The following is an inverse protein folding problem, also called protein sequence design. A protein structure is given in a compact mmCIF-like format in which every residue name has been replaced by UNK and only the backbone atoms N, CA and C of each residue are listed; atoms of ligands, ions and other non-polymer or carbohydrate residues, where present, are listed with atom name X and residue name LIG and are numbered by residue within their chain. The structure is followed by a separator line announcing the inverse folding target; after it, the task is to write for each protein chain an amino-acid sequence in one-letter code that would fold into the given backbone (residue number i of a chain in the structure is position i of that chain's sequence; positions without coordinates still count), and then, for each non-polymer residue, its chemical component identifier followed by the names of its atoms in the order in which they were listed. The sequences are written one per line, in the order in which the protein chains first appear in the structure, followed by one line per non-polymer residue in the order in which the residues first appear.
data_IF_882199593405
#
_entry.id   IF_882199593405
#
_cell.length_a   1.000
_cell.length_b   1.000
_cell.length_c   1.000
_cell.angle_alpha   90.00
_cell.angle_beta   90.00
_cell.angle_gamma   90.00
#
_symmetry.space_group_name_H-M   'P 1'
#
loop_
_entity.id
_entity.type
_entity.pdbx_description
1 polymer ?
#
# COMPACT_ATOMS: atom_id res chain seq x y z
N UNK A 1 -21.31 24.13 -16.53
CA UNK A 1 -21.66 22.63 -17.48
C UNK A 1 -23.45 21.91 -17.58
N UNK A 2 -23.73 22.16 -17.76
CA UNK A 2 -25.21 21.77 -18.58
C UNK A 2 -24.82 20.16 -17.69
N UNK A 3 -25.95 19.96 -16.78
CA UNK A 3 -25.98 18.52 -16.06
C UNK A 3 -26.04 17.66 -17.28
N UNK A 4 -25.05 16.80 -18.09
CA UNK A 4 -24.68 15.49 -18.41
C UNK A 4 -24.62 14.24 -17.66
N UNK A 5 -26.15 13.58 -17.73
CA UNK A 5 -25.61 12.54 -17.36
C UNK A 5 -24.55 11.33 -17.55
N UNK A 6 -23.60 11.14 -16.96
CA UNK A 6 -22.29 10.73 -17.17
C UNK A 6 -22.92 9.02 -17.22
N UNK A 7 -23.07 7.77 -18.26
CA UNK A 7 -23.08 6.22 -18.14
C UNK A 7 -22.31 5.88 -18.83
N UNK A 8 -22.22 4.92 -18.08
CA UNK A 8 -21.53 3.42 -18.98
C UNK A 8 -22.54 2.62 -19.75
N UNK A 9 -22.63 2.32 -21.03
CA UNK A 9 -23.58 1.40 -21.89
C UNK A 9 -22.61 0.24 -22.33
N UNK A 10 -22.94 -0.31 -22.31
CA UNK A 10 -22.73 -2.10 -22.96
C UNK A 10 -21.53 -1.93 -23.96
N UNK A 11 -20.47 -2.24 -23.72
CA UNK A 11 -19.49 -2.00 -24.90
C UNK A 11 -18.32 -0.89 -24.36
N UNK A 12 -18.73 -0.30 -23.60
CA UNK A 12 -18.06 0.84 -22.38
C UNK A 12 -16.59 0.34 -22.41
N UNK A 13 -15.60 1.21 -22.42
CA UNK A 13 -14.21 1.40 -22.28
C UNK A 13 -13.71 2.04 -21.15
N UNK A 14 -12.76 1.37 -20.23
CA UNK A 14 -12.92 1.79 -18.76
C UNK A 14 -11.32 1.59 -19.13
N UNK A 15 -10.19 3.14 -18.79
CA UNK A 15 -9.31 3.11 -18.25
C UNK A 15 -8.83 3.62 -16.73
N UNK A 16 -8.18 2.45 -16.08
CA UNK A 16 -7.44 2.69 -14.82
C UNK A 16 -6.02 3.02 -14.69
N UNK A 17 -5.67 4.05 -14.48
CA UNK A 17 -4.33 4.69 -13.86
C UNK A 17 -4.00 4.09 -12.91
N UNK A 18 -2.89 3.36 -12.68
CA UNK A 18 -2.53 2.80 -11.20
C UNK A 18 -3.15 1.66 -10.70
N UNK A 19 -2.64 0.43 -10.56
CA UNK A 19 -2.76 -0.75 -10.51
C UNK A 19 -2.65 -1.62 -9.42
N UNK A 20 -2.09 -0.46 -7.98
CA UNK A 20 -2.21 -1.02 -6.94
C UNK A 20 -3.61 -0.99 -6.27
N UNK A 21 -3.70 -0.95 -4.46
CA UNK A 21 -5.19 -1.60 -4.13
C UNK A 21 -6.26 -0.43 -4.72
N UNK A 22 -6.18 0.46 -4.83
CA UNK A 22 -7.19 1.07 -5.12
C UNK A 22 -7.74 1.05 -6.93
N UNK A 23 -7.20 0.85 -7.67
CA UNK A 23 -7.25 0.35 -8.90
C UNK A 23 -8.05 -0.90 -9.08
N UNK A 24 -7.07 -2.01 -8.36
CA UNK A 24 -7.61 -2.79 -8.46
C UNK A 24 -9.10 -3.18 -7.90
N UNK A 25 -9.45 -2.91 -6.75
CA UNK A 25 -10.65 -2.91 -5.96
C UNK A 25 -11.71 -2.54 -6.86
N UNK A 26 -11.08 -1.07 -7.46
CA UNK A 26 -12.54 -0.39 -8.47
C UNK A 26 -12.54 -1.32 -9.69
N UNK A 27 -11.23 -1.73 -10.12
CA UNK A 27 -11.66 -2.96 -11.16
C UNK A 27 -12.36 -3.95 -10.96
N UNK A 28 -11.93 -4.47 -10.27
CA UNK A 28 -12.74 -5.73 -9.54
C UNK A 28 -14.25 -5.91 -9.46
N UNK A 29 -14.86 -4.35 -8.58
CA UNK A 29 -16.03 -3.95 -7.88
C UNK A 29 -16.85 -3.55 -9.39
N UNK A 30 -16.20 -2.92 -10.06
CA UNK A 30 -17.08 -2.26 -11.71
C UNK A 30 -17.16 -3.94 -12.70
N UNK A 31 -16.32 -4.49 -13.12
CA UNK A 31 -16.67 -5.58 -13.24
C UNK A 31 -17.84 -6.82 -12.76
N UNK A 32 -17.58 -6.84 -12.07
CA UNK A 32 -19.24 -7.99 -10.76
C UNK A 32 -20.41 -7.07 -11.22
N UNK A 33 -20.00 -5.44 -11.15
CA UNK A 33 -20.85 -4.64 -10.93
C UNK A 33 -21.71 -4.74 -12.68
N UNK A 34 -20.66 -4.36 -13.28
CA UNK A 34 -21.12 -4.72 -15.27
C UNK A 34 -22.12 -5.73 -15.16
N UNK A 35 -21.22 -7.04 -15.15
CA UNK A 35 -21.53 -8.76 -15.19
C UNK A 35 -23.04 -8.50 -14.70
N UNK A 36 -23.27 -8.31 -13.59
CA UNK A 36 -24.47 -8.53 -12.77
C UNK A 36 -25.61 -7.86 -13.63
N UNK A 37 -25.52 -6.57 -14.41
CA UNK A 37 -26.85 -5.22 -15.06
C UNK A 37 -26.45 -6.29 -16.02
N UNK A 38 -25.56 -7.19 -16.91
CA UNK A 38 -25.70 -7.78 -17.88
C UNK A 38 -25.18 -7.34 -19.51
N UNK A 39 -24.26 -6.58 -18.41
CA UNK A 39 -23.33 -5.44 -19.20
C UNK A 39 -21.90 -5.96 -19.84
N UNK A 40 -21.63 -5.65 -20.48
CA UNK A 40 -20.04 -6.31 -21.17
C UNK A 40 -19.50 -5.26 -21.20
N UNK A 41 -18.11 -4.58 -20.76
CA UNK A 41 -17.49 -3.49 -20.65
C UNK A 41 -16.04 -3.99 -20.52
N UNK A 42 -15.15 -2.77 -21.33
CA UNK A 42 -13.44 -3.20 -21.41
C UNK A 42 -12.90 -2.93 -20.02
N UNK A 43 -12.02 -2.83 -19.75
CA UNK A 43 -10.93 -2.83 -18.17
C UNK A 43 -9.93 -2.56 -18.35
N UNK A 44 -9.00 -1.71 -18.83
CA UNK A 44 -7.66 -2.11 -19.03
C UNK A 44 -6.88 -1.45 -17.60
N UNK A 45 -6.17 -1.41 -17.05
CA UNK A 45 -5.00 -1.25 -15.76
C UNK A 45 -3.92 -0.71 -16.34
N UNK A 46 -3.34 0.27 -16.51
CA UNK A 46 -2.04 0.76 -16.52
C UNK A 46 -1.09 0.69 -15.32
N UNK A 47 -0.39 -0.18 -15.25
CA UNK A 47 0.70 -0.43 -14.10
C UNK A 47 1.83 -0.45 -14.54
N UNK A 48 2.93 0.61 -14.32
CA UNK A 48 4.35 -0.15 -14.61
C UNK A 48 4.94 -0.97 -13.54
N UNK A 49 4.43 -1.27 -12.62
CA UNK A 49 5.53 -1.93 -11.62
C UNK A 49 5.42 -3.66 -11.93
N UNK A 50 5.85 -4.51 -11.37
CA UNK A 50 5.91 -5.83 -11.44
C UNK A 50 6.40 -6.06 -10.08
N UNK A 51 5.37 -6.56 -9.99
CA UNK A 51 4.56 -7.01 -8.27
C UNK A 51 4.91 -8.55 -8.00
N UNK A 52 6.14 -9.29 -9.19
CA UNK A 52 6.49 -10.29 -8.79
C UNK A 52 7.97 -9.91 -8.68
N UNK A 53 8.37 -9.11 -8.61
CA UNK A 53 9.89 -8.60 -8.00
C UNK A 53 9.86 -7.48 -6.86
N UNK A 54 11.10 -8.63 -5.82
CA UNK A 54 11.34 -7.27 -5.42
C UNK A 54 11.87 -6.41 -4.69
N UNK A 55 11.77 -5.38 -3.24
CA UNK A 55 12.54 -3.82 -3.65
C UNK A 55 11.31 -3.19 -4.38
N UNK A 56 11.86 -1.72 -4.77
CA UNK A 56 11.42 -0.65 -4.94
C UNK A 56 10.67 -1.16 -6.57
N UNK A 57 10.95 -2.38 -7.77
CA UNK A 57 10.16 -2.35 -8.71
C UNK A 57 9.01 -2.88 -8.06
N UNK A 58 8.77 -3.25 -7.30
CA UNK A 58 7.26 -4.26 -6.84
C UNK A 58 6.73 -3.63 -6.05
N UNK A 59 7.38 -2.81 -4.89
CA UNK A 59 7.16 -2.16 -3.68
C UNK A 59 6.37 -0.27 -3.29
N UNK A 60 5.09 -0.68 -3.21
CA UNK A 60 4.49 0.26 -3.18
C UNK A 60 4.63 1.33 -1.95
N UNK A 61 5.94 1.06 -0.61
CA UNK A 61 6.01 1.90 0.00
C UNK A 61 5.05 1.69 1.29
N UNK A 62 4.69 1.12 1.83
CA UNK A 62 4.01 0.84 2.97
C UNK A 62 4.57 0.26 4.03
N UNK A 63 4.19 0.51 5.15
CA UNK A 63 4.12 -0.84 6.48
C UNK A 63 3.78 -1.76 6.56
N UNK A 64 2.65 -2.07 5.61
CA UNK A 64 2.03 -3.88 5.62
C UNK A 64 1.22 -3.80 6.13
N UNK A 65 0.42 -3.12 7.02
CA UNK A 65 -0.71 -3.71 7.63
C UNK A 65 -1.93 -2.99 7.14
N UNK A 66 -3.03 -4.68 7.09
CA UNK A 66 -4.63 -4.42 6.90
C UNK A 66 -5.37 -4.66 8.18
N UNK A 67 -6.31 -3.81 8.35
CA UNK A 67 -7.11 -3.94 9.52
C UNK A 67 -8.00 -5.00 9.32
N UNK A 68 -7.95 -5.55 10.27
CA UNK A 68 -9.34 -6.93 10.48
C UNK A 68 -10.72 -6.61 10.03
N UNK A 69 -10.85 -5.39 10.20
CA UNK A 69 -12.09 -4.92 9.09
C UNK A 69 -12.23 -5.29 7.89
N UNK A 70 -10.91 -4.38 7.09
CA UNK A 70 -10.58 -5.04 5.70
C UNK A 70 -10.64 -6.28 5.19
N UNK A 71 -10.06 -7.23 6.06
CA UNK A 71 -10.07 -8.30 5.38
C UNK A 71 -11.74 -9.37 6.13
N UNK A 72 -12.00 -8.84 6.67
CA UNK A 72 -13.60 -9.43 6.72
C UNK A 72 -14.79 -8.31 5.51
N UNK A 73 -14.29 -7.17 5.70
CA UNK A 73 -15.23 -6.81 4.28
C UNK A 73 -14.34 -7.55 3.05
N UNK A 74 -13.57 -7.46 3.36
CA UNK A 74 -12.63 -8.34 1.53
C UNK A 74 -13.42 -10.38 1.78
N UNK A 75 -13.15 -10.79 2.56
CA UNK A 75 -13.87 -12.00 2.49
C UNK A 75 -15.77 -12.05 2.55
N UNK A 76 -16.75 -11.20 3.30
CA UNK A 76 -17.37 -10.64 2.92
C UNK A 76 -18.05 -10.53 1.18
N UNK A 77 -17.18 -9.88 0.63
CA UNK A 77 -16.80 -9.82 -0.74
C UNK A 77 -16.25 -11.16 -1.69
N UNK A 78 -16.13 -12.13 -1.07
CA UNK A 78 -15.54 -13.09 -1.78
C UNK A 78 -14.43 -13.01 -1.98
N UNK A 79 -13.57 -12.46 -1.67
CA UNK A 79 -11.92 -12.26 -1.65
C UNK A 79 -11.20 -12.78 -0.23
N UNK A 80 -11.43 -14.04 -0.28
CA UNK A 80 -10.04 -14.59 0.72
C UNK A 80 -8.45 -14.34 0.52
N UNK A 81 -7.99 -13.66 0.98
CA UNK A 81 -6.86 -13.64 1.56
C UNK A 81 -5.90 -15.28 1.77
N UNK A 82 -4.85 -14.96 0.65
CA UNK A 82 -4.29 -17.14 1.16
C UNK A 82 -3.11 -16.28 1.97
N UNK A 83 -2.91 -17.55 2.66
CA UNK A 83 -1.59 -18.04 3.89
C UNK A 83 -0.66 -17.48 3.16
N UNK A 84 -0.25 -17.17 1.88
CA UNK A 84 0.87 -16.91 1.14
C UNK A 84 1.08 -15.32 0.24
N UNK A 85 -0.27 -14.75 1.30
CA UNK A 85 0.15 -13.07 0.99
C UNK A 85 -0.21 -12.49 2.72
N UNK A 86 -0.83 -12.99 2.92
CA UNK A 86 -0.89 -12.89 4.87
C UNK A 86 0.04 -13.54 5.59
N UNK A 87 1.11 -12.67 6.45
CA UNK A 87 2.73 -13.58 6.57
C UNK A 87 2.18 -13.71 8.17
N UNK A 88 1.33 -12.99 9.13
CA UNK A 88 1.14 -13.05 10.35
C UNK A 88 0.03 -12.64 10.61
N UNK A 89 -1.33 -12.86 11.22
CA UNK A 89 -2.11 -12.97 12.11
C UNK A 89 -1.62 -11.85 13.11
N UNK A 90 -1.51 -10.15 13.11
CA UNK A 90 -0.91 -9.58 14.63
C UNK A 90 -2.44 -9.90 15.28
N UNK A 91 -2.17 -10.56 16.97
CA UNK A 91 -2.68 -10.61 17.53
C UNK A 91 -3.13 -9.51 18.82
N UNK A 92 -2.24 -8.76 18.88
CA UNK A 92 -2.08 -7.93 20.16
C UNK A 92 -1.11 -6.49 19.55
N UNK A 93 -1.36 -5.44 20.34
CA UNK A 93 -0.37 -4.23 20.02
C UNK A 93 0.39 -4.34 21.36
N UNK A 94 1.46 -4.15 21.07
CA UNK A 94 2.21 -3.67 22.43
C UNK A 94 3.11 -2.52 22.35
N UNK A 95 2.21 -1.39 23.36
CA UNK A 95 2.34 -0.18 23.36
C UNK A 95 3.55 0.37 24.28
N UNK A 96 4.57 0.88 23.65
CA UNK A 96 5.91 1.79 24.51
C UNK A 96 5.55 2.75 24.71
N UNK A 97 5.84 3.54 25.99
CA UNK A 97 6.01 5.11 26.41
C UNK A 97 6.86 5.27 26.54
N UNK A 98 7.79 6.22 27.23
CA UNK A 98 8.72 6.88 28.35
C UNK A 98 8.63 6.18 29.99
N UNK A 99 7.27 5.89 30.17
CA UNK A 99 7.24 5.78 31.44
C UNK A 99 6.39 3.99 31.76
N UNK A 100 6.46 2.96 30.60
CA UNK A 100 6.88 1.76 30.23
C UNK A 100 5.80 1.52 29.25
N UNK A 101 5.55 -0.05 29.36
CA UNK A 101 4.79 -0.87 27.72
C UNK A 101 3.80 -1.54 28.52
N UNK A 102 2.36 -1.03 27.51
CA UNK A 102 1.34 -1.97 27.91
C UNK A 102 0.87 -2.94 26.71
N UNK A 103 0.35 -4.06 26.83
CA UNK A 103 -0.10 -4.96 26.49
C UNK A 103 -1.68 -4.91 26.11
N UNK A 104 -2.22 -4.55 24.90
CA UNK A 104 -3.37 -4.40 24.46
C UNK A 104 -3.77 -5.51 23.46
N UNK A 105 -4.72 -6.40 23.57
CA UNK A 105 -5.06 -7.59 23.42
C UNK A 105 -6.27 -7.38 22.24
N UNK A 106 -6.24 -7.92 21.13
CA UNK A 106 -7.40 -7.47 20.04
C UNK A 106 -8.95 -7.41 20.93
N UNK A 107 -9.62 -7.19 20.57
CA UNK A 107 -11.39 -7.41 20.96
C UNK A 107 -11.52 -8.51 20.93
N UNK A 108 -11.42 -9.59 20.20
CA UNK A 108 -11.85 -11.13 19.75
C UNK A 108 -10.73 -11.61 19.80
N UNK A 109 -9.58 -11.99 20.18
CA UNK A 109 -8.25 -12.29 20.85
C UNK A 109 -8.21 -13.15 19.32
N UNK A 110 -8.22 -12.79 17.95
CA UNK A 110 -8.47 -13.38 16.82
C UNK A 110 -7.03 -12.94 16.17
N UNK A 111 -6.39 -13.64 15.33
CA UNK A 111 -5.07 -12.69 14.88
C UNK A 111 -5.39 -12.36 13.11
N UNK A 112 -6.24 -11.45 13.74
CA UNK A 112 -7.20 -10.98 11.95
C UNK A 112 -6.30 -9.59 11.54
N UNK A 113 -5.32 -9.08 11.98
CA UNK A 113 -4.58 -7.88 11.67
C UNK A 113 -3.49 -8.47 11.12
N UNK A 114 -3.80 -8.30 9.25
CA UNK A 114 -2.90 -8.52 8.00
C UNK A 114 -1.62 -8.22 8.55
N UNK A 115 -0.35 -8.56 8.45
CA UNK A 115 0.69 -8.10 8.10
C UNK A 115 1.15 -8.71 6.76
N UNK A 116 1.26 -7.68 5.89
CA UNK A 116 1.27 -7.85 4.04
C UNK A 116 2.79 -7.31 3.66
N UNK A 117 3.57 -8.00 2.84
CA UNK A 117 4.15 -7.28 1.63
C UNK A 117 3.46 -6.91 0.68
N UNK A 118 3.73 -4.98 0.16
CA UNK A 118 3.37 -4.35 -0.87
C UNK A 118 3.36 -5.17 -2.10
N UNK A 119 4.78 -5.58 -2.43
CA UNK A 119 5.73 -6.34 -3.12
C UNK A 119 5.79 -7.93 -3.05
N UNK A 120 6.78 -8.70 -3.17
CA UNK A 120 7.01 -9.61 -2.54
C UNK A 120 7.71 -9.91 -1.17
N UNK A 121 8.46 -8.65 -1.29
CA UNK A 121 9.14 -8.27 0.10
C UNK A 121 10.62 -7.12 -0.12
N UNK A 122 11.44 -7.30 0.81
CA UNK A 122 12.38 -5.86 0.92
C UNK A 122 13.38 -6.14 -0.37
N UNK A 123 13.95 -5.17 -0.29
CA UNK A 123 15.14 -5.17 -1.60
C UNK A 123 15.91 -6.46 -1.54
N UNK A 124 16.98 -6.41 -0.37
CA UNK A 124 17.76 -7.55 0.13
C UNK A 124 17.07 -8.40 0.80
N UNK A 125 16.01 -8.95 -0.11
CA UNK A 125 15.17 -10.32 0.37
C UNK A 125 16.16 -11.63 0.02
N UNK A 126 16.28 -12.66 1.39
CA UNK A 126 17.10 -13.55 1.17
C UNK A 126 16.30 -14.91 0.29
N UNK A 127 15.00 -15.20 0.33
CA UNK A 127 14.19 -15.86 -0.10
C UNK A 127 12.88 -15.61 0.13
N UNK A 128 12.09 -16.00 -1.28
CA UNK A 128 10.89 -15.55 -2.01
C UNK A 128 9.77 -16.21 -0.77
N UNK A 129 9.30 -16.07 0.56
CA UNK A 129 8.30 -16.73 0.97
C UNK A 129 6.94 -16.50 0.71
N UNK A 130 7.00 -15.06 0.54
CA UNK A 130 5.86 -14.18 0.55
C UNK A 130 5.09 -13.57 -0.94
N UNK A 131 3.81 -13.82 -1.05
CA UNK A 131 3.43 -12.96 -2.63
C UNK A 131 3.20 -11.37 -2.17
N UNK A 132 3.21 -10.77 -3.28
CA UNK A 132 2.46 -9.37 -3.44
C UNK A 132 1.30 -9.46 -2.76
N UNK A 133 0.56 -8.70 -1.86
CA UNK A 133 -0.11 -8.06 -1.59
C UNK A 133 -1.19 -7.25 -2.93
N UNK A 134 -0.33 -6.49 -3.59
CA UNK A 134 -0.81 -5.55 -4.79
C UNK A 134 -0.93 -6.58 -5.49
N UNK A 135 -0.04 -7.54 -6.28
CA UNK A 135 -0.26 -8.25 -7.43
C UNK A 135 -1.54 -9.38 -7.26
N UNK A 136 -1.57 -9.62 -5.77
CA UNK A 136 -2.24 -10.70 -5.40
C UNK A 136 -3.90 -9.90 -5.80
N UNK A 137 -4.34 -8.77 -5.52
CA UNK A 137 -5.02 -8.03 -5.84
C UNK A 137 -5.52 -7.44 -7.65
N UNK A 138 -4.33 -7.30 -8.12
CA UNK A 138 -4.01 -6.97 -9.82
C UNK A 138 -4.73 -8.28 -10.38
N UNK A 139 -4.13 -9.63 -10.01
CA UNK A 139 -4.29 -11.31 -10.23
C UNK A 139 -6.06 -10.78 -10.20
N UNK A 140 -6.59 -11.35 -9.30
CA UNK A 140 -8.35 -10.87 -8.92
C UNK A 140 -8.95 -10.28 -9.89
N UNK A 141 -8.02 -8.73 -10.08
CA UNK A 141 -8.76 -7.91 -11.51
C UNK A 141 -8.75 -8.48 -12.52
N UNK A 142 -7.39 -9.34 -13.23
CA UNK A 142 -7.05 -10.12 -14.39
C UNK A 142 -8.26 -11.30 -14.48
N UNK A 143 -8.55 -11.94 -13.13
CA UNK A 143 -9.52 -13.36 -13.20
C UNK A 143 -10.74 -12.66 -13.37
N UNK A 144 -11.20 -11.53 -13.42
CA UNK A 144 -12.45 -10.80 -13.50
C UNK A 144 -13.14 -10.25 -14.98
N UNK A 145 -11.14 -10.31 -15.75
CA UNK A 145 -11.84 -10.01 -16.93
C UNK A 145 -10.62 -8.49 -17.12
N UNK A 146 -10.23 -7.99 -16.37
CA UNK A 146 -9.36 -6.74 -16.65
C UNK A 146 -8.22 -7.02 -17.64
N UNK A 147 -7.32 -6.30 -18.31
CA UNK A 147 -6.50 -6.44 -18.99
C UNK A 147 -5.28 -5.39 -18.52
N UNK A 148 -4.30 -6.06 -18.11
CA UNK A 148 -2.97 -4.85 -17.56
C UNK A 148 -1.91 -4.82 -18.72
N UNK A 149 -2.02 -3.87 -19.19
CA UNK A 149 -0.89 -2.81 -19.41
C UNK A 149 0.37 -2.34 -18.87
N UNK A 150 1.48 -3.25 -18.49
CA UNK A 150 2.64 -3.07 -17.79
C UNK A 150 3.49 -1.93 -18.47
N UNK A 151 2.57 -0.76 -18.50
CA UNK A 151 3.37 0.65 -19.11
C UNK A 151 2.97 2.03 -17.83
N UNK A 152 3.87 2.85 -17.74
CA UNK A 152 3.75 4.51 -17.34
C UNK A 152 2.96 5.05 -17.88
N UNK A 153 1.58 5.71 -17.73
CA UNK A 153 1.09 6.20 -18.65
C UNK A 153 1.83 8.25 -18.66
N UNK A 154 2.14 8.62 -19.72
CA UNK A 154 2.70 10.19 -19.95
C UNK A 154 2.02 10.95 -19.75
N UNK A 155 0.92 11.37 -20.17
CA UNK A 155 -0.02 12.26 -21.36
C UNK A 155 -1.63 11.59 -20.65
N UNK A 156 -2.38 12.68 -20.31
CA UNK A 156 -4.06 12.01 -20.35
C UNK A 156 -4.56 13.68 -20.70
N UNK A 157 -5.51 13.37 -21.12
CA UNK A 157 -5.74 14.42 -22.12
C UNK A 157 -7.22 14.09 -22.66
N UNK A 158 -7.87 15.39 -22.81
CA UNK A 158 -9.54 15.35 -22.89
C UNK A 158 -9.58 15.64 -24.52
N UNK A 159 -10.06 14.32 -25.77
CA UNK A 159 -10.13 15.08 -27.10
C UNK A 159 -11.80 14.50 -27.67
N UNK A 160 -12.16 15.13 -28.17
CA UNK A 160 -13.65 14.92 -28.72
C UNK A 160 -14.34 14.38 -27.77
N UNK A 161 -14.30 15.09 -26.62
CA UNK A 161 -15.68 14.36 -25.39
C UNK A 161 -15.40 13.14 -24.78
N UNK A 162 -14.18 12.86 -25.02
CA UNK A 162 -13.93 11.39 -24.42
C UNK A 162 -12.18 11.60 -23.81
N UNK A 163 -12.20 11.36 -22.59
CA UNK A 163 -10.29 11.09 -21.74
C UNK A 163 -9.85 10.17 -22.71
N UNK A 164 -8.37 10.32 -23.28
CA UNK A 164 -7.78 9.79 -23.78
C UNK A 164 -6.21 9.50 -22.99
N UNK A 165 -5.66 8.18 -23.37
CA UNK A 165 -4.67 7.63 -22.18
C UNK A 165 -3.62 7.50 -22.88
N UNK A 166 -2.17 8.03 -23.12
CA UNK A 166 -1.25 7.64 -23.66
C UNK A 166 -0.27 7.25 -22.93
N UNK A 167 0.66 6.17 -23.50
CA UNK A 167 1.89 6.32 -22.87
C UNK A 167 3.06 5.96 -24.06
N UNK A 168 4.37 6.32 -23.80
CA UNK A 168 5.80 6.32 -24.54
C UNK A 168 5.33 4.94 -25.38
N UNK A 169 4.77 4.10 -25.27
CA UNK A 169 5.05 2.71 -26.74
C UNK A 169 3.61 2.48 -27.21
N UNK A 170 2.47 3.21 -26.91
CA UNK A 170 1.45 3.31 -27.40
C UNK A 170 0.42 4.22 -28.04
N UNK A 171 -0.04 3.88 -29.43
CA UNK A 171 -0.65 5.09 -29.60
C UNK A 171 -1.71 5.36 -28.18
N UNK A 172 -2.46 6.52 -28.40
CA UNK A 172 -3.37 6.96 -27.58
C UNK A 172 -4.67 6.22 -27.64
N UNK A 173 -5.04 5.78 -26.50
CA UNK A 173 -6.33 5.24 -26.42
C UNK A 173 -7.57 6.39 -25.87
N UNK A 174 -9.08 6.14 -26.58
CA UNK A 174 -9.88 6.55 -26.02
C UNK A 174 -10.60 5.81 -25.17
N UNK A 175 -11.16 6.38 -24.51
CA UNK A 175 -11.98 5.78 -22.71
C UNK A 175 -13.20 6.59 -22.71
N UNK A 176 -14.77 5.87 -22.60
CA UNK A 176 -15.55 6.57 -21.76
C UNK A 176 -15.54 6.97 -20.27
N UNK A 177 -14.60 6.17 -19.48
CA UNK A 177 -14.30 6.49 -17.97
C UNK A 177 -12.74 6.31 -17.93
N UNK A 178 -11.73 7.17 -17.05
CA UNK A 178 -10.92 6.85 -16.67
C UNK A 178 -10.93 7.25 -15.15
N UNK A 179 -10.46 6.21 -14.37
CA UNK A 179 -9.50 6.23 -12.85
C UNK A 179 -8.69 6.60 -12.93
N UNK A 180 -7.87 7.37 -11.87
CA UNK A 180 -6.64 7.83 -11.46
C UNK A 180 -6.38 7.02 -9.96
N UNK A 181 -5.83 6.05 -9.89
CA UNK A 181 -5.94 5.65 -8.64
C UNK A 181 -3.88 5.63 -8.39
N UNK A 182 -3.27 6.60 -8.59
CA UNK A 182 -1.85 6.36 -8.86
C UNK A 182 -0.76 6.72 -7.63
N UNK A 183 -1.58 6.95 -6.37
CA UNK A 183 -1.36 6.98 -5.04
C UNK A 183 -0.72 8.29 -4.73
N UNK A 184 -0.23 8.83 -3.75
CA UNK A 184 0.32 10.21 -3.23
C UNK A 184 1.97 10.01 -3.36
N UNK A 185 2.76 9.21 -3.69
CA UNK A 185 3.80 9.34 -4.50
C UNK A 185 4.00 9.04 -5.68
N UNK A 186 3.10 9.16 -7.04
CA UNK A 186 3.41 9.14 -8.17
C UNK A 186 3.88 10.23 -8.54
N UNK A 187 4.44 10.22 -9.18
CA UNK A 187 5.25 11.67 -10.50
C UNK A 187 3.78 11.74 -11.25
N UNK A 188 3.32 10.90 -11.58
CA UNK A 188 1.58 10.59 -12.47
C UNK A 188 0.62 11.73 -11.58
N UNK A 189 0.76 12.13 -10.84
CA UNK A 189 -0.20 13.10 -10.32
C UNK A 189 -0.21 14.69 -10.68
N UNK A 190 1.00 15.01 -12.29
CA UNK A 190 1.10 16.02 -12.39
C UNK A 190 0.02 16.08 -14.04
N UNK A 191 0.10 14.67 -14.06
CA UNK A 191 -1.43 14.70 -15.19
C UNK A 191 -2.59 15.19 -15.01
N UNK A 192 -2.89 15.81 -13.68
CA UNK A 192 -4.13 16.28 -13.31
C UNK A 192 -4.16 17.78 -13.71
N UNK A 193 -3.00 18.43 -14.05
CA UNK A 193 -2.64 19.85 -14.02
C UNK A 193 -3.45 20.05 -15.35
N UNK A 194 -3.67 18.76 -16.35
CA UNK A 194 -3.73 19.48 -17.82
C UNK A 194 -5.30 19.31 -17.90
N UNK A 195 -5.97 18.71 -16.72
CA UNK A 195 -7.44 18.57 -17.09
C UNK A 195 -8.10 19.19 -16.85
N UNK A 196 -8.04 20.57 -16.71
CA UNK A 196 -8.94 21.39 -16.10
C UNK A 196 -9.98 21.47 -15.20
N UNK A 197 -9.56 20.06 -14.34
CA UNK A 197 -10.38 19.91 -13.24
C UNK A 197 -10.15 20.56 -11.86
N UNK A 198 -10.86 20.86 -10.87
CA UNK A 198 -10.75 21.48 -9.63
C UNK A 198 -10.38 20.85 -8.73
N UNK A 199 -9.39 19.88 -8.80
CA UNK A 199 -8.50 18.64 -8.14
C UNK A 199 -7.51 19.26 -7.60
N UNK A 200 -7.37 19.18 -6.34
CA UNK A 200 -5.98 19.71 -5.12
C UNK A 200 -5.63 18.41 -4.34
N UNK A 201 -4.55 18.60 -5.05
CA UNK A 201 -3.19 17.41 -4.21
C UNK A 201 -3.67 17.18 -2.67
N UNK A 202 -3.70 16.53 -1.72
CA UNK A 202 -3.84 16.31 -0.20
C UNK A 202 -2.59 16.71 0.28
N UNK A 203 -3.34 17.29 1.37
CA UNK A 203 -1.77 17.59 2.22
C UNK A 203 -1.16 16.55 2.90
N UNK A 204 0.51 16.04 2.74
CA UNK A 204 1.01 14.80 2.89
C UNK A 204 2.04 15.60 3.64
N UNK A 205 2.25 14.61 4.63
CA UNK A 205 3.62 14.36 5.67
C UNK A 205 4.58 13.33 5.29
N UNK A 206 5.86 13.56 5.05
CA UNK A 206 6.86 12.36 4.84
C UNK A 206 6.83 11.31 6.13
N UNK A 207 7.12 10.10 5.63
CA UNK A 207 7.08 9.29 6.88
C UNK A 207 8.68 8.04 6.43
N UNK A 208 9.34 7.15 7.87
CA UNK A 208 10.14 6.67 7.72
C UNK A 208 9.70 5.29 7.42
N UNK A 209 10.29 4.36 6.66
CA UNK A 209 9.44 2.86 6.66
C UNK A 209 11.94 2.24 6.31
N UNK A 210 11.71 1.40 6.90
CA UNK A 210 12.99 0.78 7.30
C UNK A 210 12.56 -0.90 7.56
N UNK A 211 12.98 -1.85 6.70
CA UNK A 211 13.00 -3.25 7.03
C UNK A 211 13.95 -4.03 7.24
N UNK A 212 14.47 -4.37 8.48
CA UNK A 212 15.40 -5.11 8.95
C UNK A 212 15.07 -6.80 9.10
N UNK A 213 16.40 -8.11 8.54
CA UNK A 213 16.43 -9.31 8.28
C UNK A 213 16.86 -9.29 9.43
N UNK A 214 15.83 -10.14 10.65
CA UNK A 214 16.42 -10.54 12.09
C UNK A 214 16.66 -12.17 11.63
N UNK A 215 15.85 -13.11 10.68
CA UNK A 215 15.47 -14.62 11.11
C UNK A 215 14.71 -14.56 12.14
N UNK A 216 13.46 -15.52 11.06
CA UNK A 216 12.01 -16.00 12.31
C UNK A 216 12.11 -16.35 13.46
N UNK A 217 13.08 -17.14 13.71
CA UNK A 217 13.73 -17.59 15.23
C UNK A 217 13.22 -16.31 16.36
N UNK A 218 14.39 -15.34 15.40
CA UNK A 218 14.92 -13.90 16.36
C UNK A 218 13.95 -13.37 16.39
N UNK A 219 13.00 -13.06 15.68
CA UNK A 219 11.89 -12.14 15.44
C UNK A 219 10.54 -12.63 16.21
N UNK A 220 10.26 -14.04 16.27
CA UNK A 220 9.50 -14.74 17.33
C UNK A 220 10.57 -14.59 18.73
N UNK A 221 11.43 -14.24 19.06
CA UNK A 221 11.84 -14.59 20.31
C UNK A 221 11.92 -13.08 20.94
N UNK A 222 11.89 -12.16 20.16
CA UNK A 222 12.08 -10.67 20.62
C UNK A 222 10.76 -10.13 20.57
N UNK A 223 9.79 -10.22 19.64
CA UNK A 223 8.41 -9.54 19.27
C UNK A 223 7.48 -10.16 19.44
N UNK A 224 7.39 -11.76 19.28
CA UNK A 224 6.35 -12.30 19.06
C UNK A 224 5.18 -12.29 17.93
N UNK A 225 4.11 -12.66 17.90
CA UNK A 225 2.69 -11.99 17.84
C UNK A 225 2.61 -10.58 17.41
N UNK A 226 2.67 -9.14 18.41
CA UNK A 226 2.44 -7.99 18.78
C UNK A 226 2.93 -7.13 17.81
N UNK A 227 1.73 -6.59 17.12
CA UNK A 227 2.26 -5.49 16.44
C UNK A 227 2.91 -4.22 17.50
N UNK A 228 4.49 -3.96 17.90
CA UNK A 228 4.98 -2.98 19.04
C UNK A 228 5.00 -1.63 18.18
N UNK A 229 4.01 -0.45 19.07
CA UNK A 229 3.54 0.75 18.33
C UNK A 229 4.74 1.83 19.89
N UNK A 230 4.79 2.90 19.42
CA UNK A 230 5.50 3.58 20.04
C UNK A 230 5.34 5.26 20.08
N UNK A 231 4.68 5.91 21.10
CA UNK A 231 4.58 7.06 21.65
C UNK A 231 5.39 7.69 22.86
N UNK A 232 6.34 7.84 22.12
CA UNK A 232 7.48 8.35 22.66
C UNK A 232 7.73 9.91 22.69
N UNK A 233 8.19 10.27 23.79
CA UNK A 233 8.42 11.79 23.97
C UNK A 233 9.90 12.66 23.93
N UNK A 234 9.85 12.20 21.70
CA UNK A 234 10.63 12.73 21.07
C UNK A 234 10.07 13.81 20.32
N UNK A 235 10.99 14.87 19.93
CA UNK A 235 10.05 16.26 19.54
C UNK A 235 9.94 15.61 17.82
N UNK A 236 8.57 16.28 17.59
CA UNK A 236 8.27 15.89 16.20
C UNK A 236 7.66 14.52 15.48
N UNK A 237 7.59 13.73 16.28
CA UNK A 237 7.29 12.08 16.35
C UNK A 237 6.23 12.52 16.80
N UNK A 238 4.79 11.66 15.96
CA UNK A 238 3.29 11.54 16.10
C UNK A 238 3.79 9.78 16.80
N UNK A 239 3.98 9.33 15.97
CA UNK A 239 3.34 7.47 16.25
C UNK A 239 5.12 6.92 15.63
N UNK A 240 5.33 5.42 15.79
CA UNK A 240 5.82 4.85 15.32
C UNK A 240 5.26 3.13 15.47
N UNK A 241 5.95 2.43 14.72
CA UNK A 241 5.50 1.57 15.23
C UNK A 241 6.60 0.15 14.32
N UNK A 242 6.93 -1.04 14.84
CA UNK A 242 7.70 -2.10 14.69
C UNK A 242 6.82 -3.26 14.45
N UNK A 243 7.19 -3.85 13.09
CA UNK A 243 5.79 -4.76 12.89
C UNK A 243 7.00 -6.03 12.82
N UNK A 244 6.39 -7.50 13.21
CA UNK A 244 7.08 -8.56 13.06
C UNK A 244 6.68 -9.07 11.56
N UNK A 245 7.58 -9.53 10.63
CA UNK A 245 7.29 -9.95 9.19
C UNK A 245 8.11 -11.14 8.59
N UNK A 246 7.10 -12.34 9.21
CA UNK A 246 8.53 -13.78 9.12
C UNK A 246 9.91 -13.53 9.33
N UNK A 247 10.60 -13.03 8.28
CA UNK A 247 12.55 -12.84 8.78
C UNK A 247 12.53 -11.49 9.10
N UNK A 248 11.87 -10.36 8.91
CA UNK A 248 12.11 -9.64 8.99
C UNK A 248 11.27 -8.45 9.97
N UNK A 249 11.56 -7.20 10.13
CA UNK A 249 10.97 -6.41 10.93
C UNK A 249 10.91 -4.76 10.25
N UNK A 250 9.72 -4.34 10.28
CA UNK A 250 9.35 -2.92 10.01
C UNK A 250 9.38 -2.32 10.60
N UNK A 251 10.01 -1.36 10.59
CA UNK A 251 10.44 -0.18 11.36
C UNK A 251 9.71 1.15 10.59
N UNK A 252 8.40 1.84 10.80
CA UNK A 252 7.59 2.66 10.27
C UNK A 252 7.73 4.24 11.38
N UNK A 253 8.05 5.20 10.96
CA UNK A 253 7.71 6.33 11.74
C UNK A 253 7.04 7.18 10.72
N UNK A 254 5.69 8.09 12.20
CA UNK A 254 5.19 9.06 11.07
C UNK A 254 5.19 10.59 11.91
N UNK A 255 5.47 11.49 11.46
CA UNK A 255 5.90 12.96 12.33
C UNK A 255 5.90 13.98 11.64
N UNK A 256 6.03 15.18 12.25
CA UNK A 256 6.74 16.14 11.19
C UNK A 256 7.90 16.55 10.75
N UNK A 257 7.98 16.17 9.20
CA UNK A 257 9.46 16.44 8.78
C UNK A 257 10.62 15.52 9.06
N UNK A 258 10.26 14.25 9.32
CA UNK A 258 11.02 12.80 9.47
C UNK A 258 12.41 12.61 9.13
N UNK A 259 13.59 13.25 9.59
CA UNK A 259 14.77 13.11 8.80
C UNK A 259 15.77 12.26 10.18
N UNK A 260 16.95 12.62 9.81
CA UNK A 260 18.29 11.44 9.78
C UNK A 260 18.58 11.44 11.69
N UNK A 261 18.12 12.93 11.82
CA UNK A 261 18.25 12.81 13.51
C UNK A 261 17.10 12.35 13.94
N UNK A 262 15.67 12.30 14.29
CA UNK A 262 14.87 11.52 14.38
C UNK A 262 14.98 10.57 14.12
N UNK A 263 15.14 9.71 13.28
CA UNK A 263 14.79 8.16 12.96
C UNK A 263 16.57 7.72 14.28
N UNK A 264 17.57 8.33 13.98
CA UNK A 264 18.70 8.16 14.97
C UNK A 264 18.18 8.01 16.56
N UNK A 265 17.80 9.00 16.46
CA UNK A 265 17.19 9.35 18.13
C UNK A 265 15.97 8.08 18.23
N UNK A 266 15.26 8.13 17.62
CA UNK A 266 14.11 7.58 18.04
C UNK A 266 14.74 5.67 18.14
N UNK A 267 15.55 5.00 17.09
CA UNK A 267 16.38 3.94 16.70
C UNK A 267 17.33 3.62 18.23
N UNK A 268 18.00 4.93 19.23
CA UNK A 268 19.01 5.31 20.11
C UNK A 268 18.18 4.97 21.78
N UNK A 269 16.64 5.12 21.52
CA UNK A 269 15.76 5.08 22.46
C UNK A 269 15.69 3.80 23.34
N UNK A 270 15.42 3.81 24.61
CA UNK A 270 16.01 2.40 25.82
C UNK A 270 14.73 1.35 25.56
N UNK A 271 13.24 2.00 24.88
CA UNK A 271 12.20 1.16 24.49
C UNK A 271 12.48 0.57 22.92
N UNK A 272 13.16 1.47 22.21
CA UNK A 272 13.50 0.91 20.70
C UNK A 272 14.11 -0.27 20.69
N UNK A 273 15.65 0.07 21.74
CA UNK A 273 16.61 -1.23 21.97
C UNK A 273 15.99 -2.15 22.86
N UNK A 274 15.48 -2.39 23.48
CA UNK A 274 14.72 -3.24 24.33
C UNK A 274 13.86 -4.47 23.38
N UNK A 275 13.37 -4.06 22.06
CA UNK A 275 12.67 -4.68 21.18
C UNK A 275 13.09 -5.63 20.08
N UNK A 276 14.64 -5.37 20.03
CA UNK A 276 15.58 -6.06 19.79
C UNK A 276 16.31 -6.87 20.02
N UNK A 277 16.85 -7.69 19.10
CA UNK A 277 18.34 -8.57 19.75
C UNK A 277 19.56 -7.98 20.66
N UNK A 278 19.82 -8.17 21.66
CA UNK A 278 21.17 -7.22 22.40
C UNK A 278 22.34 -7.30 21.14
N UNK A 279 22.69 -6.47 21.53
CA UNK A 279 23.80 -5.31 20.61
C UNK A 279 23.49 -5.74 18.68
N UNK A 280 22.07 -5.33 19.02
CA UNK A 280 21.72 -5.12 16.66
C UNK A 280 22.00 -4.09 16.41
N UNK A 281 23.06 -3.94 15.49
CA UNK A 281 23.54 -3.20 14.40
C UNK A 281 22.38 -2.10 13.46
N UNK A 282 21.63 -1.25 14.21
CA UNK A 282 21.08 -0.30 13.77
C UNK A 282 21.59 -0.08 12.26
N UNK A 283 22.69 0.15 11.91
CA UNK A 283 23.09 1.15 11.03
C UNK A 283 23.50 -0.56 9.86
N UNK A 284 23.13 -1.66 10.14
CA UNK A 284 23.30 -2.70 8.95
C UNK A 284 22.36 -2.30 7.98
N UNK A 285 22.85 -2.14 6.50
CA UNK A 285 22.11 -1.72 5.32
C UNK A 285 21.05 -2.55 5.37
N UNK A 286 19.88 -2.18 4.96
CA UNK A 286 18.63 -2.56 4.91
C UNK A 286 17.74 -1.65 3.89
N UNK A 287 16.89 -2.45 3.42
CA UNK A 287 15.67 -1.66 2.44
C UNK A 287 15.26 -0.75 3.38
N UNK A 288 15.32 0.51 2.73
CA UNK A 288 14.17 1.95 3.24
C UNK A 288 13.82 2.54 2.65
N UNK A 289 12.62 3.27 2.76
CA UNK A 289 12.21 4.65 1.82
C UNK A 289 11.49 5.99 2.85
N UNK A 290 11.28 6.68 2.33
CA UNK A 290 10.64 7.92 3.15
C UNK A 290 9.72 8.53 2.19
N UNK A 291 8.46 7.38 2.31
CA UNK A 291 7.08 7.81 1.61
C UNK A 291 6.95 8.91 1.97
N UNK A 292 5.50 9.77 0.98
CA UNK A 292 4.68 10.28 1.65
C UNK A 292 3.64 9.57 2.22
N UNK A 293 2.80 10.25 3.20
CA UNK A 293 1.70 9.98 4.04
C UNK A 293 0.45 10.87 3.42
N UNK A 294 -0.96 10.67 3.01
CA UNK A 294 -1.65 11.84 3.46
C UNK A 294 -2.16 12.43 4.92
N UNK A 295 -2.36 13.29 5.13
CA UNK A 295 -2.59 13.49 6.58
C UNK A 295 -3.70 14.68 6.90
N UNK A 296 -4.20 14.63 5.62
CA UNK A 296 -5.61 15.36 5.84
C UNK A 296 -7.16 14.34 5.17
N UNK A 297 -7.94 14.28 5.92
CA UNK A 297 -8.97 13.22 5.59
C UNK A 297 -9.45 13.99 4.25
N UNK A 298 -10.20 13.36 2.84
CA UNK A 298 -11.03 13.92 2.62
C UNK A 298 -12.08 14.78 3.19
N UNK A 299 -12.21 15.82 2.96
CA UNK A 299 -13.08 17.12 3.03
C UNK A 299 -14.39 16.57 1.95
#
# INVERSE_FOLDING_TARGET
MVDKEFQLDDGSRVGVIGGGPAGSFFSIFLLDLAKRMGMDIEVDIYEPRDYTKPGPVGCNMCGGIISESLVQNLAAEGINLPPTIVQRGIDSYMLHMDVGSVRIDTPLQESRIGAVYRGPGPRDLKEVKWGSFDGFLQNLAIERGANVINQRVDELLWEDGKPQVKTRKSEPQNYDLVTISVGVNSASRKLFNNLNFDYSAPKTTKTFIQEYYLGEEQVQEVMGSSMHVFLLDLPRLEFAAIIPKGDYVSVCLLGEDIDKELISNFMNSKEVKDVFPPAWDFNAKSCNCSPRINIAGNK
#
